data_IF_841272621021
#
_entry.id   IF_841272621021
#
_cell.length_a   1.000
_cell.length_b   1.000
_cell.length_c   1.000
_cell.angle_alpha   90.00
_cell.angle_beta   90.00
_cell.angle_gamma   90.00
#
_symmetry.space_group_name_H-M   'P 1'
#
loop_
_entity.id
_entity.type
_entity.pdbx_description
1 polymer ?
#
# COMPACT_ATOMS: atom_id res chain seq x y z
N UNK A 1 44.15 5.05 -13.97
CA UNK A 1 44.35 4.95 -12.68
C UNK A 1 43.39 5.66 -11.48
N UNK A 2 42.63 5.20 -10.52
CA UNK A 2 41.87 5.85 -10.00
C UNK A 2 40.08 5.99 -10.12
N UNK A 3 39.68 5.04 -9.79
CA UNK A 3 38.22 4.90 -9.55
C UNK A 3 37.98 4.33 -8.50
N UNK A 4 38.58 3.62 -7.56
CA UNK A 4 38.16 2.85 -6.73
C UNK A 4 37.95 2.88 -5.01
N UNK A 5 37.48 4.74 -5.18
CA UNK A 5 37.61 5.32 -3.60
C UNK A 5 36.46 5.71 -3.44
N UNK A 6 35.44 5.71 -4.59
CA UNK A 6 34.06 6.58 -4.52
C UNK A 6 32.76 5.16 -4.56
N UNK A 7 32.68 4.01 -4.54
CA UNK A 7 31.99 3.04 -4.80
C UNK A 7 30.91 3.50 -3.21
N UNK A 8 31.95 3.14 -1.99
CA UNK A 8 31.10 2.57 -0.97
C UNK A 8 30.87 3.58 0.03
N UNK A 9 31.08 4.74 -0.32
CA UNK A 9 30.43 6.33 0.16
C UNK A 9 29.37 6.34 -0.43
N UNK A 10 29.10 5.97 -1.82
CA UNK A 10 28.35 6.26 -2.84
C UNK A 10 26.63 5.32 -2.55
N UNK A 11 27.25 4.22 -1.79
CA UNK A 11 26.30 2.88 -1.74
C UNK A 11 25.48 3.20 -0.24
N UNK A 12 26.45 3.68 1.17
CA UNK A 12 25.59 4.23 1.69
C UNK A 12 25.39 5.15 1.70
N UNK A 13 25.20 6.36 1.09
CA UNK A 13 24.49 7.46 0.78
C UNK A 13 23.10 7.40 0.16
N UNK A 14 23.09 6.43 -0.88
CA UNK A 14 22.05 5.61 -1.45
C UNK A 14 21.05 5.11 -0.44
N UNK A 15 21.65 4.26 0.27
CA UNK A 15 21.20 3.23 1.59
C UNK A 15 20.48 4.17 2.43
N UNK A 16 20.89 5.52 3.47
CA UNK A 16 20.55 6.27 3.81
C UNK A 16 19.11 7.31 3.51
N UNK A 17 19.17 7.78 2.13
CA UNK A 17 18.32 8.58 1.14
C UNK A 17 17.08 7.30 1.14
N UNK A 18 17.59 6.59 0.65
CA UNK A 18 16.13 5.41 0.06
C UNK A 18 15.44 4.76 1.48
N UNK A 19 16.32 4.94 2.58
CA UNK A 19 15.42 4.38 3.51
C UNK A 19 14.74 5.50 4.71
N UNK A 20 15.24 6.58 4.38
CA UNK A 20 14.62 8.33 4.98
C UNK A 20 13.62 8.74 4.58
N UNK A 21 13.66 8.62 2.96
CA UNK A 21 12.65 8.50 1.96
C UNK A 21 11.09 7.85 2.21
N UNK A 22 11.30 6.00 2.31
CA UNK A 22 10.58 5.39 2.37
C UNK A 22 9.55 5.62 3.79
N UNK A 23 10.34 5.84 4.76
CA UNK A 23 10.36 5.99 6.01
C UNK A 23 9.37 7.02 6.12
N UNK A 24 9.81 8.14 5.63
CA UNK A 24 8.75 9.31 4.95
C UNK A 24 7.66 8.81 4.59
N UNK A 25 7.55 7.98 3.92
CA UNK A 25 6.12 8.24 3.00
C UNK A 25 5.06 7.16 3.52
N UNK A 26 5.69 5.75 4.88
CA UNK A 26 5.12 5.07 5.61
C UNK A 26 4.23 5.56 7.07
N UNK A 27 5.18 7.11 7.09
CA UNK A 27 4.93 7.72 8.60
C UNK A 27 3.52 8.35 8.12
N UNK A 28 3.33 9.12 7.49
CA UNK A 28 2.09 9.82 7.00
C UNK A 28 1.01 8.84 6.94
N UNK A 29 1.25 7.72 5.69
CA UNK A 29 0.29 6.59 5.68
C UNK A 29 -0.39 5.79 6.96
N UNK A 30 0.74 5.98 7.77
CA UNK A 30 0.14 5.19 9.21
C UNK A 30 -0.59 6.26 10.32
N UNK A 31 0.10 7.07 10.60
CA UNK A 31 -0.56 7.98 10.54
C UNK A 31 -2.42 8.41 10.54
N UNK A 32 -2.28 8.72 9.39
CA UNK A 32 -4.08 8.87 8.48
C UNK A 32 -4.36 7.22 8.59
N UNK A 33 -4.06 6.16 8.71
CA UNK A 33 -4.52 4.88 8.32
C UNK A 33 -4.88 4.02 9.85
N UNK A 34 -4.02 4.58 10.89
CA UNK A 34 -3.68 3.59 11.88
C UNK A 34 -3.88 4.59 12.62
N UNK A 35 -3.20 5.56 13.16
CA UNK A 35 -2.96 6.72 14.34
C UNK A 35 -4.47 7.23 14.61
N UNK A 36 -4.63 7.56 13.57
CA UNK A 36 -6.06 8.64 13.68
C UNK A 36 -7.15 7.94 14.28
N UNK A 37 -7.33 6.49 13.44
CA UNK A 37 -8.25 5.65 13.21
C UNK A 37 -8.06 5.10 14.21
N UNK A 38 -6.89 4.71 15.34
CA UNK A 38 -6.98 4.24 17.09
C UNK A 38 -7.49 5.59 18.23
N UNK A 39 -6.97 6.65 17.53
CA UNK A 39 -7.57 7.80 18.38
C UNK A 39 -8.93 8.17 18.69
N UNK A 40 -9.23 8.00 17.33
CA UNK A 40 -10.89 8.15 17.22
C UNK A 40 -12.20 6.52 18.00
N UNK A 41 -11.28 5.45 17.75
CA UNK A 41 -11.40 4.00 18.36
C UNK A 41 -11.52 4.91 19.91
N UNK A 42 -10.13 5.03 20.52
CA UNK A 42 -9.81 4.98 21.70
C UNK A 42 -10.93 6.32 22.40
N UNK A 43 -11.06 7.41 21.48
CA UNK A 43 -12.06 8.37 22.51
C UNK A 43 -13.67 8.17 22.31
N UNK A 44 -13.82 6.92 21.91
CA UNK A 44 -15.27 6.42 21.98
C UNK A 44 -16.26 7.09 20.93
N UNK A 45 -15.43 7.02 19.54
CA UNK A 45 -16.21 7.99 18.23
C UNK A 45 -17.08 6.69 17.42
N UNK A 46 -18.08 7.13 16.61
CA UNK A 46 -19.27 5.88 16.41
C UNK A 46 -18.19 4.77 15.11
N UNK A 47 -18.23 3.88 14.47
CA UNK A 47 -17.98 2.93 13.97
C UNK A 47 -18.21 3.43 12.64
N UNK A 48 -19.06 4.52 12.29
CA UNK A 48 -19.55 4.81 10.93
C UNK A 48 -18.22 6.43 10.97
N UNK A 49 -17.65 7.16 11.92
CA UNK A 49 -16.35 8.03 11.55
C UNK A 49 -15.76 7.26 11.79
N UNK A 50 -15.17 6.09 12.67
CA UNK A 50 -14.31 5.63 12.27
C UNK A 50 -13.75 4.72 11.17
N UNK A 51 -14.83 4.65 10.41
CA UNK A 51 -14.69 3.73 8.71
C UNK A 51 -14.60 4.60 8.09
N UNK A 52 -14.85 6.28 8.27
CA UNK A 52 -15.05 6.89 7.10
C UNK A 52 -13.01 7.21 7.06
N UNK A 53 -12.16 7.00 7.73
CA UNK A 53 -10.68 7.66 7.79
C UNK A 53 -10.86 6.42 6.43
N UNK A 54 -11.34 6.02 6.03
CA UNK A 54 -10.88 4.85 4.81
C UNK A 54 -10.62 5.93 3.60
N UNK A 55 -11.70 6.73 3.17
CA UNK A 55 -11.60 7.78 2.35
C UNK A 55 -10.93 8.28 2.19
N UNK A 56 -9.35 8.75 3.14
CA UNK A 56 -8.30 9.34 2.98
C UNK A 56 -7.38 8.26 1.81
N UNK A 57 -8.07 7.15 1.71
CA UNK A 57 -7.56 6.02 0.55
C UNK A 57 -7.22 6.44 -0.72
N UNK A 58 -8.68 6.93 -1.14
CA UNK A 58 -9.15 7.92 -2.46
C UNK A 58 -8.09 8.93 -2.74
N UNK A 59 -7.58 9.61 -1.83
CA UNK A 59 -6.62 10.25 -2.20
C UNK A 59 -5.43 10.08 -3.14
N UNK A 60 -4.93 9.03 -2.71
CA UNK A 60 -3.73 8.16 -3.31
C UNK A 60 -3.95 7.24 -4.21
N UNK A 61 -5.23 6.80 -4.94
CA UNK A 61 -6.06 5.99 -5.53
C UNK A 61 -6.17 6.94 -6.82
N UNK A 62 -6.16 8.75 -6.23
CA UNK A 62 -6.89 9.69 -7.32
C UNK A 62 -5.34 10.59 -8.29
N UNK A 63 -4.58 10.02 -7.06
CA UNK A 63 -3.39 10.90 -7.58
C UNK A 63 -3.10 11.16 -8.94
N UNK A 64 -3.35 10.30 -9.69
CA UNK A 64 -3.01 9.63 -10.85
C UNK A 64 -3.52 11.05 -11.71
N UNK A 65 -4.79 11.94 -11.16
CA UNK A 65 -5.10 12.99 -12.02
C UNK A 65 -4.46 14.42 -11.77
N UNK A 66 -3.35 14.54 -10.58
CA UNK A 66 -2.62 15.71 -10.51
C UNK A 66 -1.35 15.12 -10.59
N UNK A 67 -1.01 13.97 -10.55
CA UNK A 67 0.50 13.60 -10.78
C UNK A 67 1.13 14.48 -12.25
N UNK A 68 0.79 14.76 -13.31
CA UNK A 68 1.73 15.77 -13.79
C UNK A 68 2.22 17.12 -13.41
N UNK A 69 1.52 17.79 -12.38
CA UNK A 69 1.80 18.80 -11.81
C UNK A 69 3.27 18.24 -11.11
N UNK A 70 3.74 17.36 -10.61
CA UNK A 70 4.82 17.19 -9.55
C UNK A 70 5.54 16.98 -11.16
N UNK A 71 5.43 16.20 -12.20
CA UNK A 71 6.46 16.54 -13.38
C UNK A 71 6.56 17.85 -14.13
N UNK A 72 5.75 18.53 -13.88
CA UNK A 72 6.14 19.80 -14.80
C UNK A 72 6.55 20.83 -13.90
N UNK A 73 6.30 21.08 -13.03
CA UNK A 73 6.89 21.60 -12.12
C UNK A 73 7.71 21.89 -10.77
N UNK A 74 8.58 22.01 -10.88
CA UNK A 74 9.95 21.92 -10.23
C UNK A 74 10.22 20.79 -10.04
N UNK A 75 11.72 20.26 -8.91
CA UNK A 75 12.18 19.25 -9.28
C UNK A 75 11.22 17.74 -8.32
N UNK A 76 11.52 16.76 -8.97
CA UNK A 76 10.81 15.83 -7.50
C UNK A 76 11.39 15.85 -6.53
N UNK A 77 12.61 16.08 -6.30
CA UNK A 77 13.47 16.55 -4.70
C UNK A 77 12.76 17.27 -4.36
N UNK A 78 12.44 18.72 -4.83
CA UNK A 78 11.96 19.71 -3.69
C UNK A 78 10.29 19.10 -3.27
N UNK A 79 9.37 18.61 -4.25
CA UNK A 79 8.48 18.39 -3.85
C UNK A 79 8.38 17.13 -2.35
N UNK A 80 9.55 16.33 -2.83
CA UNK A 80 9.75 15.23 -1.93
C UNK A 80 9.90 15.97 -0.46
N UNK A 81 10.78 17.04 -0.51
CA UNK A 81 10.91 17.62 0.98
C UNK A 81 9.84 18.77 1.63
N UNK A 82 9.47 19.42 0.13
CA UNK A 82 8.33 20.40 0.59
C UNK A 82 7.40 19.75 1.36
N UNK A 83 6.68 18.51 0.59
CA UNK A 83 5.79 17.64 1.11
C UNK A 83 6.08 17.22 2.65
N UNK A 84 6.97 16.67 2.83
CA UNK A 84 7.31 16.27 4.16
C UNK A 84 7.60 17.45 4.84
N UNK A 85 7.65 19.17 5.31
CA UNK A 85 7.45 19.40 5.92
C UNK A 85 5.86 19.68 6.10
N UNK A 86 5.21 19.99 5.12
CA UNK A 86 3.92 20.38 5.07
C UNK A 86 3.36 19.22 5.51
N UNK A 87 3.73 18.14 5.75
CA UNK A 87 2.84 16.93 6.26
C UNK A 87 3.52 16.66 7.83
N UNK A 88 4.80 17.06 8.42
CA UNK A 88 4.62 17.41 9.29
C UNK A 88 4.87 18.61 10.51
N UNK A 89 4.23 19.47 10.14
CA UNK A 89 3.68 20.73 9.55
C UNK A 89 1.77 20.31 10.45
N UNK A 90 1.46 19.85 9.52
CA UNK A 90 -0.51 19.05 9.39
C UNK A 90 -0.18 18.40 10.88
N UNK A 91 0.22 17.58 10.93
CA UNK A 91 0.52 17.06 12.08
C UNK A 91 0.55 17.35 13.65
N UNK A 92 1.62 18.43 13.27
CA UNK A 92 1.32 19.21 14.52
C UNK A 92 0.36 20.00 14.72
N UNK A 93 -0.24 20.28 13.77
CA UNK A 93 -1.55 21.46 13.67
C UNK A 93 -2.60 20.23 14.21
N UNK A 94 -2.57 19.03 13.63
CA UNK A 94 -3.04 17.91 14.29
C UNK A 94 -3.77 17.67 15.81
N UNK A 95 -2.28 17.76 16.71
CA UNK A 95 -1.79 18.02 18.08
C UNK A 95 -2.47 18.76 18.93
N UNK A 96 -2.04 20.01 18.31
CA UNK A 96 -2.90 20.98 18.42
C UNK A 96 -4.60 21.19 18.63
N UNK A 97 -4.99 20.57 17.16
CA UNK A 97 -6.45 20.63 17.00
C UNK A 97 -7.09 18.94 18.40
N UNK A 98 -6.38 18.47 18.31
CA UNK A 98 -6.95 17.22 19.25
C UNK A 98 -6.80 17.66 21.11
N UNK A 99 -5.56 19.00 20.81
CA UNK A 99 -5.12 19.10 22.24
C UNK A 99 -6.71 20.46 22.81
N UNK A 100 -7.32 20.90 21.65
CA UNK A 100 -8.65 22.02 22.21
C UNK A 100 -9.77 21.13 21.94
N UNK A 101 -9.80 20.07 21.38
CA UNK A 101 -11.19 19.40 21.35
C UNK A 101 -12.15 19.85 20.09
N UNK A 102 -11.28 19.77 18.82
CA UNK A 102 -11.96 20.55 17.39
C UNK A 102 -12.68 19.21 16.45
N UNK A 103 -13.34 18.49 16.61
CA UNK A 103 -13.68 17.13 16.04
C UNK A 103 -13.79 18.18 14.41
N UNK A 104 -14.24 18.87 13.75
CA UNK A 104 -14.51 19.93 12.43
C UNK A 104 -13.28 19.75 11.70
N UNK A 105 -12.44 20.21 12.57
CA UNK A 105 -10.93 20.85 12.20
C UNK A 105 -10.34 19.45 11.95
N UNK A 106 -10.23 18.33 12.68
CA UNK A 106 -9.43 17.44 13.12
C UNK A 106 -9.80 17.02 11.83
N UNK A 107 -11.04 16.30 11.35
CA UNK A 107 -11.40 15.49 10.01
C UNK A 107 -10.61 16.79 8.41
N UNK A 108 -11.06 18.08 8.88
CA UNK A 108 -10.60 18.95 7.88
C UNK A 108 -9.07 18.93 7.63
N UNK A 109 -8.22 18.86 8.67
CA UNK A 109 -6.79 18.28 8.91
C UNK A 109 -6.25 17.08 7.71
N UNK A 110 -6.90 15.99 8.67
CA UNK A 110 -6.52 14.85 8.39
C UNK A 110 -6.90 14.56 6.56
N UNK A 111 -7.87 15.55 5.58
CA UNK A 111 -8.73 15.10 4.42
C UNK A 111 -7.31 16.35 3.76
N UNK A 112 -7.09 17.36 4.66
CA UNK A 112 -5.54 17.99 3.40
C UNK A 112 -4.22 17.34 3.32
N UNK A 113 -4.09 16.37 4.94
CA UNK A 113 -2.91 15.74 4.88
C UNK A 113 -3.00 14.75 3.75
N UNK A 114 -4.41 13.76 3.54
CA UNK A 114 -4.22 12.91 2.86
C UNK A 114 -3.68 13.25 1.03
N UNK A 115 -4.38 14.80 0.84
CA UNK A 115 -4.19 15.14 -0.56
C UNK A 115 -2.38 15.05 -0.24
N UNK A 116 -2.09 15.99 0.69
CA UNK A 116 -0.37 16.24 0.39
C UNK A 116 0.48 14.88 0.56
N UNK A 117 0.08 13.99 1.55
CA UNK A 117 0.65 12.63 1.62
C UNK A 117 0.55 11.61 0.14
N UNK A 118 -0.76 11.56 -0.48
CA UNK A 118 -0.91 11.24 -2.02
C UNK A 118 0.43 12.02 -3.01
N UNK A 119 0.37 13.41 -2.74
CA UNK A 119 1.77 14.11 -3.60
C UNK A 119 2.85 13.70 -3.40
N UNK A 120 3.29 13.24 -2.03
CA UNK A 120 4.61 13.16 -1.40
C UNK A 120 4.78 11.58 -1.76
N UNK A 121 3.86 10.74 -2.23
CA UNK A 121 4.35 9.58 -2.65
C UNK A 121 4.84 9.29 -4.21
N UNK A 122 3.81 10.38 -4.99
CA UNK A 122 4.19 10.56 -6.30
C UNK A 122 5.37 11.31 -6.35
N UNK A 123 5.85 12.22 -5.81
CA UNK A 123 7.33 13.00 -5.30
C UNK A 123 8.32 11.34 -4.63
N UNK A 124 8.33 10.95 -4.14
CA UNK A 124 8.62 9.83 -3.55
C UNK A 124 9.25 8.97 -4.17
N UNK A 125 8.43 8.37 -5.44
CA UNK A 125 8.68 6.97 -6.29
C UNK A 125 9.03 7.20 -7.91
N UNK A 126 8.80 9.18 -8.11
CA UNK A 126 9.19 9.79 -8.82
C UNK A 126 11.15 9.90 -8.98
N UNK A 127 11.08 10.26 -8.14
CA UNK A 127 12.46 10.43 -7.14
C UNK A 127 13.26 9.14 -7.17
N UNK A 128 12.82 8.21 -6.86
CA UNK A 128 13.46 7.11 -6.76
C UNK A 128 13.41 6.23 -8.09
N UNK A 129 12.35 6.54 -8.86
CA UNK A 129 12.65 6.14 -10.77
C UNK A 129 13.68 6.68 -11.08
N UNK A 130 13.90 8.04 -10.59
CA UNK A 130 14.72 8.84 -11.26
C UNK A 130 16.36 9.09 -11.05
N UNK A 131 16.39 8.56 -9.52
CA UNK A 131 17.82 8.81 -9.05
C UNK A 131 18.70 7.07 -9.08
N UNK A 132 17.86 6.50 -9.56
CA UNK A 132 18.70 5.09 -9.67
C UNK A 132 18.59 4.31 -11.04
N UNK A 133 19.62 3.81 -11.64
CA UNK A 133 19.25 2.51 -12.80
C UNK A 133 18.51 1.42 -12.06
N UNK A 134 18.29 0.88 -13.56
CA UNK A 134 17.44 -0.47 -12.68
C UNK A 134 18.28 -1.52 -11.98
N UNK A 135 19.43 -1.43 -11.90
CA UNK A 135 19.93 -2.26 -11.31
C UNK A 135 20.06 -1.76 -9.50
N UNK A 136 20.10 -0.89 -9.65
CA UNK A 136 20.37 -0.02 -8.19
C UNK A 136 18.73 0.17 -7.63
N UNK A 137 17.81 0.17 -8.30
CA UNK A 137 16.32 0.05 -7.92
C UNK A 137 15.75 -1.35 -7.49
N UNK A 138 16.57 -2.23 -8.29
CA UNK A 138 16.57 -3.84 -7.69
C UNK A 138 17.02 -4.18 -6.35
N UNK A 139 18.02 -3.52 -6.55
CA UNK A 139 18.98 -3.41 -4.93
C UNK A 139 18.49 -3.03 -3.90
N UNK A 140 17.56 -2.12 -3.98
CA UNK A 140 17.16 -0.81 -2.69
C UNK A 140 16.07 -1.21 -2.48
N UNK A 141 14.59 -1.97 -3.58
CA UNK A 141 13.77 -2.32 -3.37
C UNK A 141 13.33 -2.71 -1.99
N UNK A 142 14.09 -3.83 -1.48
CA UNK A 142 14.56 -4.41 0.07
C UNK A 142 14.37 -3.39 1.19
N UNK A 143 14.92 -2.42 0.80
CA UNK A 143 15.30 -1.15 2.17
C UNK A 143 14.30 -0.85 2.07
N UNK A 144 13.73 0.28 0.54
CA UNK A 144 12.44 0.72 0.60
C UNK A 144 11.56 0.15 1.27
N UNK A 145 10.81 -0.99 1.58
CA UNK A 145 9.89 -2.12 1.92
C UNK A 145 10.01 -1.77 3.23
N UNK A 146 11.12 -2.65 3.61
CA UNK A 146 11.64 -2.18 4.99
C UNK A 146 11.60 -0.87 5.75
N UNK A 147 11.77 0.29 5.03
CA UNK A 147 11.73 1.16 5.87
C UNK A 147 10.37 1.92 6.29
N UNK A 148 9.42 1.61 5.18
CA UNK A 148 8.02 2.29 4.88
C UNK A 148 7.06 0.89 6.16
N UNK A 149 7.87 -0.25 6.34
CA UNK A 149 7.02 -1.03 7.40
C UNK A 149 7.67 -0.42 8.42
N UNK A 150 9.15 0.03 8.67
CA UNK A 150 9.49 0.24 10.12
C UNK A 150 8.31 1.27 10.11
N UNK A 151 8.28 2.64 9.72
CA UNK A 151 7.21 3.70 9.81
C UNK A 151 6.07 3.39 10.14
N UNK A 152 5.30 2.35 9.29
CA UNK A 152 3.93 1.86 9.40
C UNK A 152 4.01 1.32 11.22
N UNK A 153 5.24 0.72 11.97
CA UNK A 153 4.92 -0.32 12.84
C UNK A 153 5.13 1.49 13.90
N UNK A 154 6.22 2.25 13.83
CA UNK A 154 6.37 2.97 14.42
C UNK A 154 5.17 4.08 14.58
N UNK A 155 3.86 4.25 13.90
CA UNK A 155 2.92 5.18 13.39
C UNK A 155 1.99 4.41 14.42
N UNK A 156 1.67 2.96 14.09
CA UNK A 156 0.51 1.94 14.54
C UNK A 156 1.11 1.26 16.14
N UNK A 157 1.73 1.26 16.61
CA UNK A 157 2.35 0.84 17.57
C UNK A 157 2.85 1.56 18.75
N UNK A 158 3.94 2.36 18.26
CA UNK A 158 4.68 3.08 19.29
C UNK A 158 4.21 4.27 19.71
N UNK A 159 3.65 4.85 18.40
CA UNK A 159 2.71 6.50 18.84
C UNK A 159 1.35 6.30 19.67
N UNK A 160 0.93 4.64 19.25
CA UNK A 160 -0.31 4.35 20.01
C UNK A 160 -0.07 3.69 21.66
N UNK A 161 0.29 3.41 21.74
CA UNK A 161 1.91 2.87 23.51
C UNK A 161 1.53 4.27 23.34
N UNK A 162 2.53 5.46 22.87
CA UNK A 162 3.03 6.55 23.50
C UNK A 162 1.55 7.31 24.35
N UNK A 163 0.58 7.30 23.27
CA UNK A 163 -0.74 8.16 23.95
C UNK A 163 -1.26 7.61 25.14
N UNK A 164 -1.50 5.90 24.80
CA UNK A 164 -2.20 5.23 25.79
C UNK A 164 -1.21 5.56 27.15
N UNK A 165 -0.09 5.86 26.93
CA UNK A 165 1.07 6.36 28.87
C UNK A 165 0.95 7.83 29.31
N UNK A 166 0.49 8.38 27.91
CA UNK A 166 0.59 10.07 28.16
C UNK A 166 -0.39 10.80 27.73
N UNK A 167 -0.59 11.32 26.40
CA UNK A 167 -1.72 11.59 25.63
C UNK A 167 -1.50 12.04 23.69
N UNK A 168 -2.98 11.69 23.25
CA UNK A 168 -2.80 12.03 22.19
C UNK A 168 -2.48 13.21 21.45
N UNK A 169 -2.56 14.01 21.88
CA UNK A 169 -1.89 15.28 21.74
C UNK A 169 -0.16 15.49 21.42
N UNK A 170 0.59 14.57 22.47
CA UNK A 170 1.97 14.33 22.35
C UNK A 170 2.02 13.03 21.50
N UNK A 171 1.22 12.14 21.25
CA UNK A 171 1.72 11.18 19.87
C UNK A 171 1.57 11.74 18.40
N UNK A 172 0.76 12.64 18.50
CA UNK A 172 0.59 13.39 17.26
C UNK A 172 1.97 14.38 17.00
N UNK A 173 1.83 15.17 18.41
CA UNK A 173 3.52 15.96 17.79
C UNK A 173 4.24 15.35 17.93
N UNK A 174 4.60 13.99 18.43
CA UNK A 174 5.94 13.35 17.95
C UNK A 174 6.10 12.68 16.78
N UNK A 175 4.68 12.21 16.03
CA UNK A 175 4.71 12.21 14.76
C UNK A 175 5.10 13.31 13.68
N UNK A 176 4.44 14.87 13.77
CA UNK A 176 4.97 15.86 13.21
C UNK A 176 6.33 16.02 13.73
N UNK A 177 7.07 16.03 14.92
CA UNK A 177 8.29 16.07 14.83
C UNK A 177 9.35 15.32 14.25
N UNK A 178 9.06 13.82 14.12
CA UNK A 178 9.76 12.88 13.40
C UNK A 178 9.83 13.07 12.11
N UNK A 179 8.76 13.57 11.79
CA UNK A 179 8.17 13.67 10.36
C UNK A 179 9.17 14.75 9.81
N UNK A 180 9.11 15.90 10.35
CA UNK A 180 10.16 17.11 10.00
C UNK A 180 11.58 16.73 10.23
N UNK A 181 11.90 15.93 11.14
CA UNK A 181 13.32 15.10 11.30
C UNK A 181 13.57 14.51 10.02
N UNK A 182 12.85 13.74 9.43
CA UNK A 182 13.09 13.30 8.02
C UNK A 182 13.09 14.28 7.26
N UNK A 183 12.39 15.08 6.87
CA UNK A 183 12.33 16.07 5.94
C UNK A 183 13.27 16.56 5.88
N UNK A 184 14.23 17.30 7.01
CA UNK A 184 15.64 17.95 7.43
C UNK A 184 16.68 16.77 6.77
N UNK A 185 16.99 15.45 7.44
CA UNK A 185 17.61 14.77 6.95
C UNK A 185 17.58 14.65 5.67
N UNK A 186 16.46 14.14 4.79
CA UNK A 186 16.40 14.09 3.09
C UNK A 186 16.45 15.19 2.81
N UNK A 187 16.36 16.56 3.10
CA UNK A 187 16.90 18.03 2.46
C UNK A 187 18.55 18.03 2.52
N UNK A 188 19.02 17.19 3.42
CA UNK A 188 20.64 17.16 3.40
C UNK A 188 21.11 15.66 2.37
N UNK A 189 20.31 14.81 2.19
CA UNK A 189 20.87 13.60 2.11
C UNK A 189 20.59 13.37 0.68
N UNK A 190 19.33 13.92 -0.03
CA UNK A 190 18.97 13.76 -1.04
C UNK A 190 20.18 14.05 -2.46
N UNK A 191 20.30 13.45 -3.02
CA UNK A 191 21.27 14.17 -4.24
C UNK A 191 20.80 14.88 -5.03
N UNK A 192 21.37 15.85 -5.63
CA UNK A 192 20.78 16.63 -6.72
C UNK A 192 20.91 15.99 -8.18
N UNK A 193 19.69 15.78 -8.80
CA UNK A 193 19.63 15.07 -9.95
C UNK A 193 20.35 16.16 -11.03
N UNK A 194 21.25 15.81 -11.46
CA UNK A 194 21.83 16.46 -12.58
C UNK A 194 20.68 16.25 -13.50
N UNK A 195 20.20 17.27 -14.17
CA UNK A 195 19.23 17.41 -15.16
C UNK A 195 18.66 16.24 -15.87
N UNK A 196 17.79 15.86 -15.24
CA UNK A 196 17.14 14.78 -15.73
C UNK A 196 15.99 15.14 -16.55
N UNK A 197 16.44 14.67 -17.71
CA UNK A 197 15.85 14.80 -18.80
C UNK A 197 14.17 14.16 -18.49
N UNK A 198 13.49 15.25 -18.73
CA UNK A 198 12.17 14.89 -18.64
C UNK A 198 11.51 14.09 -19.48
N UNK A 199 11.45 12.61 -19.07
CA UNK A 199 10.87 11.91 -19.93
C UNK A 199 9.48 12.31 -20.46
N UNK A 200 8.79 13.48 -20.63
CA UNK A 200 7.87 14.05 -21.17
C UNK A 200 7.34 13.74 -22.71
N UNK A 201 7.83 12.28 -23.28
CA UNK A 201 7.32 11.57 -24.52
C UNK A 201 6.39 11.02 -24.62
N UNK A 202 5.31 10.52 -22.52
CA UNK A 202 4.60 9.64 -22.70
C UNK A 202 3.27 9.83 -23.95
N UNK A 203 2.61 10.13 -24.61
CA UNK A 203 1.92 10.86 -25.49
C UNK A 203 0.30 10.04 -24.50
N UNK A 204 -0.43 10.81 -24.46
CA UNK A 204 -1.80 10.78 -24.15
C UNK A 204 -1.90 9.83 -24.54
N UNK A 205 -2.16 9.48 -25.69
CA UNK A 205 -2.29 7.96 -26.62
C UNK A 205 -1.64 6.99 -26.53
N UNK A 206 -0.57 7.21 -25.95
CA UNK A 206 0.23 5.97 -25.34
C UNK A 206 -0.32 5.49 -24.06
N UNK A 207 -1.02 6.23 -23.25
CA UNK A 207 -1.43 6.12 -21.95
C UNK A 207 -2.70 5.34 -22.09
N UNK A 208 -3.72 6.17 -23.13
CA UNK A 208 -4.96 5.53 -23.29
C UNK A 208 -4.90 4.05 -23.96
N UNK A 209 -4.02 3.79 -24.42
CA UNK A 209 -3.56 2.45 -25.06
C UNK A 209 -2.78 1.55 -23.79
N UNK A 210 -2.17 1.83 -23.12
CA UNK A 210 -1.51 0.90 -22.35
C UNK A 210 -3.02 0.53 -21.37
N UNK A 211 -3.63 1.37 -20.52
CA UNK A 211 -5.18 1.16 -20.03
C UNK A 211 -6.64 -0.20 -21.09
N UNK A 212 -6.71 0.32 -22.19
CA UNK A 212 -7.27 -0.63 -23.26
C UNK A 212 -6.64 -2.18 -23.65
N UNK A 213 -5.12 -1.92 -23.14
CA UNK A 213 -4.48 -3.15 -23.39
C UNK A 213 -4.85 -4.23 -21.98
N UNK A 214 -4.87 -3.82 -21.02
CA UNK A 214 -5.32 -3.96 -19.71
C UNK A 214 -7.24 -5.02 -20.48
N UNK A 215 -7.68 -4.36 -20.78
CA UNK A 215 -9.02 -4.73 -20.98
C UNK A 215 -9.12 -5.84 -21.89
N UNK A 216 -8.42 -5.91 -22.76
CA UNK A 216 -7.90 -6.79 -24.02
C UNK A 216 -7.20 -8.06 -23.56
N UNK A 217 -6.62 -8.27 -22.36
CA UNK A 217 -6.43 -9.48 -22.25
C UNK A 217 -7.18 -10.47 -21.65
N UNK A 218 -7.01 -11.76 -22.24
CA UNK A 218 -7.96 -13.01 -22.05
C UNK A 218 -8.54 -12.68 -20.63
N UNK A 219 -9.51 -12.97 -20.83
CA UNK A 219 -10.48 -13.30 -18.75
C UNK A 219 -10.39 -12.30 -18.36
N UNK A 220 -10.20 -10.91 -19.05
CA UNK A 220 -9.73 -9.66 -18.23
C UNK A 220 -11.29 -9.62 -17.02
N UNK A 221 -12.04 -9.44 -17.70
CA UNK A 221 -13.22 -9.49 -16.72
C UNK A 221 -13.20 -10.50 -15.23
N UNK A 222 -12.87 -11.55 -15.70
CA UNK A 222 -12.93 -12.38 -14.21
C UNK A 222 -11.66 -12.15 -13.46
N UNK A 223 -10.39 -11.62 -14.21
CA UNK A 223 -8.77 -10.71 -13.48
C UNK A 223 -9.66 -9.90 -12.40
N UNK A 224 -10.51 -9.10 -13.33
CA UNK A 224 -10.73 -7.45 -12.67
C UNK A 224 -11.48 -8.12 -11.80
N UNK A 225 -12.66 -8.56 -11.58
CA UNK A 225 -13.64 -8.87 -10.72
C UNK A 225 -12.95 -10.17 -9.18
N UNK A 226 -11.83 -11.19 -9.79
CA UNK A 226 -11.16 -11.09 -8.70
C UNK A 226 -10.17 -10.53 -8.01
N UNK A 227 -9.50 -9.06 -8.72
CA UNK A 227 -8.51 -8.37 -7.69
C UNK A 227 -9.78 -7.48 -7.24
N UNK A 228 -10.48 -6.81 -7.61
CA UNK A 228 -11.49 -6.21 -6.41
C UNK A 228 -12.32 -6.75 -5.56
N UNK A 229 -12.90 -8.15 -5.65
CA UNK A 229 -13.31 -8.82 -4.46
C UNK A 229 -12.16 -9.71 -3.55
N UNK A 230 -11.20 -10.26 -3.96
CA UNK A 230 -9.86 -10.68 -3.37
C UNK A 230 -9.63 -9.99 -1.89
N UNK A 231 -10.03 -8.97 -1.59
CA UNK A 231 -8.94 -8.33 -0.59
C UNK A 231 -11.00 -7.61 0.62
N UNK A 232 -11.51 -8.23 -0.23
CA UNK A 232 -13.15 -7.22 0.03
C UNK A 232 -13.46 -7.56 1.69
N UNK A 233 -13.46 -8.70 2.39
CA UNK A 233 -14.26 -9.70 3.67
C UNK A 233 -12.57 -8.99 4.49
N UNK A 234 -11.65 -8.99 3.82
CA UNK A 234 -10.17 -8.39 4.66
C UNK A 234 -10.18 -7.27 4.99
N UNK A 235 -10.73 -6.24 4.25
CA UNK A 235 -10.60 -5.23 4.66
C UNK A 235 -11.37 -4.63 5.44
N UNK A 236 -12.95 -5.56 5.03
CA UNK A 236 -14.46 -5.18 5.77
C UNK A 236 -13.79 -5.41 7.25
N UNK A 237 -12.96 -6.76 7.71
CA UNK A 237 -12.57 -7.16 9.07
C UNK A 237 -11.95 -6.44 9.47
N UNK A 238 -11.01 -5.83 8.58
CA UNK A 238 -9.85 -5.22 9.36
C UNK A 238 -9.87 -3.54 9.65
N UNK A 239 -10.89 -2.73 9.26
CA UNK A 239 -11.60 -1.74 9.12
C UNK A 239 -12.44 -1.62 10.89
N UNK A 240 -12.98 -2.74 11.43
CA UNK A 240 -13.78 -3.28 11.97
C UNK A 240 -12.85 -4.17 13.63
N UNK A 241 -12.08 -4.57 13.60
CA UNK A 241 -11.33 -5.23 14.33
C UNK A 241 -10.78 -4.45 15.64
N UNK A 242 -10.28 -3.40 15.51
CA UNK A 242 -10.29 -2.02 16.23
C UNK A 242 -10.96 -1.66 17.17
N UNK A 243 -12.62 -1.21 16.63
CA UNK A 243 -13.62 -1.40 17.66
C UNK A 243 -14.29 -2.44 18.41
N UNK A 244 -14.28 -3.72 17.66
CA UNK A 244 -14.05 -4.68 18.37
C UNK A 244 -13.54 -4.97 19.73
N UNK A 245 -12.22 -4.90 19.46
CA UNK A 245 -11.07 -4.89 20.33
C UNK A 245 -11.48 -4.15 21.18
N UNK A 246 -12.01 -3.39 21.15
CA UNK A 246 -12.67 -2.11 22.25
C UNK A 246 -13.31 -2.19 22.95
N UNK A 247 -14.26 -2.67 21.93
CA UNK A 247 -15.51 -3.21 22.99
C UNK A 247 -15.41 -4.77 23.53
N UNK A 248 -14.76 -5.64 23.48
CA UNK A 248 -14.40 -6.39 24.53
C UNK A 248 -13.12 -6.58 25.56
N UNK A 249 -12.92 -4.80 25.72
CA UNK A 249 -12.09 -4.95 26.99
C UNK A 249 -10.61 -4.43 26.33
N UNK A 250 -9.73 -4.62 25.30
CA UNK A 250 -8.89 -4.61 25.22
C UNK A 250 -7.93 -3.20 25.23
N UNK A 251 -7.30 -2.46 25.99
CA UNK A 251 -7.24 -1.43 26.35
C UNK A 251 -6.03 -0.71 25.20
N UNK A 252 -5.97 0.27 24.97
CA UNK A 252 -4.95 1.16 23.50
C UNK A 252 -3.78 0.65 24.01
N UNK A 253 -3.01 0.76 24.69
CA UNK A 253 -1.79 0.24 25.00
C UNK A 253 -1.60 -1.53 24.33
N UNK A 254 -2.36 -2.10 24.63
CA UNK A 254 -2.01 -3.52 24.52
C UNK A 254 -2.59 -3.67 22.80
N UNK A 255 -3.39 -2.59 22.28
CA UNK A 255 -4.28 -3.10 20.90
C UNK A 255 -2.67 -2.29 20.08
N UNK A 256 -1.65 -1.23 20.25
CA UNK A 256 -1.09 -0.95 19.66
C UNK A 256 0.16 -2.03 19.63
N UNK A 257 0.66 -2.46 20.56
CA UNK A 257 1.64 -3.35 20.74
C UNK A 257 1.05 -5.00 20.00
N UNK A 258 0.05 -5.60 20.40
CA UNK A 258 -0.86 -6.28 19.25
C UNK A 258 -0.77 -6.18 18.02
N UNK A 259 -1.21 -4.48 17.47
CA UNK A 259 -0.85 -4.35 16.01
C UNK A 259 0.81 -4.58 15.63
N UNK A 260 1.58 -4.10 16.38
CA UNK A 260 3.07 -3.84 15.65
C UNK A 260 3.61 -5.44 15.89
N UNK A 261 3.07 -6.61 16.80
CA UNK A 261 3.53 -7.68 16.59
C UNK A 261 2.74 -8.12 15.36
N UNK A 262 1.27 -7.96 14.98
CA UNK A 262 0.61 -8.20 14.06
C UNK A 262 1.26 -8.21 12.70
N UNK A 263 1.90 -6.82 12.62
CA UNK A 263 2.70 -6.55 11.09
C UNK A 263 3.79 -7.10 10.86
N UNK A 264 4.41 -7.57 12.27
CA UNK A 264 5.94 -8.31 11.87
C UNK A 264 5.65 -10.00 12.01
N UNK A 265 4.23 -10.49 12.59
CA UNK A 265 4.00 -11.77 11.79
C UNK A 265 3.30 -12.00 10.58
N UNK A 266 2.32 -11.03 10.31
CA UNK A 266 2.41 -10.35 8.80
C UNK A 266 3.23 -10.96 7.75
N UNK A 267 4.16 -9.68 7.93
CA UNK A 267 5.48 -9.74 7.17
C UNK A 267 6.27 -11.09 6.96
N UNK A 268 5.81 -12.20 7.83
CA UNK A 268 6.70 -13.16 8.24
C UNK A 268 5.79 -14.14 7.18
N UNK A 269 4.46 -14.17 7.90
CA UNK A 269 3.24 -14.86 6.69
C UNK A 269 4.25 -14.41 5.22
N UNK A 270 4.01 -12.98 4.73
CA UNK A 270 4.30 -12.71 3.10
C UNK A 270 5.70 -13.27 2.82
N UNK A 271 6.35 -13.77 3.66
CA UNK A 271 7.57 -14.38 3.33
C UNK A 271 7.85 -15.66 3.01
N UNK A 272 7.32 -16.28 4.36
CA UNK A 272 6.86 -18.00 3.70
C UNK A 272 5.97 -18.14 2.72
N UNK A 273 4.85 -17.25 2.52
CA UNK A 273 4.17 -17.19 1.27
C UNK A 273 5.07 -16.96 -0.34
N UNK A 274 5.21 -15.80 -0.43
CA UNK A 274 6.72 -15.74 -1.22
C UNK A 274 7.41 -17.32 -1.64
N UNK A 275 8.56 -17.66 -0.69
CA UNK A 275 9.01 -18.81 -0.68
C UNK A 275 8.23 -19.66 -0.79
N UNK A 276 6.97 -20.15 -0.77
CA UNK A 276 6.40 -21.54 -1.08
C UNK A 276 5.79 -20.97 -2.67
N UNK A 277 5.51 -20.24 -2.71
CA UNK A 277 5.35 -19.60 -4.65
C UNK A 277 6.58 -19.94 -5.43
N UNK A 278 7.86 -19.09 -5.01
CA UNK A 278 9.53 -19.77 -5.65
C UNK A 278 9.49 -20.91 -6.00
N UNK A 279 9.06 -22.04 -4.82
CA UNK A 279 9.14 -23.27 -5.04
C UNK A 279 8.04 -24.40 -5.67
N UNK A 280 6.57 -23.91 -5.26
CA UNK A 280 5.81 -24.53 -6.17
C UNK A 280 5.15 -23.69 -7.18
N UNK A 281 5.36 -22.80 -7.46
CA UNK A 281 4.66 -21.56 -8.65
C UNK A 281 3.40 -21.32 -7.72
N UNK A 282 2.95 -19.77 -8.41
CA UNK A 282 1.62 -19.72 -8.19
C UNK A 282 0.28 -20.34 -8.25
N UNK A 283 0.32 -21.25 -9.14
CA UNK A 283 -1.07 -21.78 -9.82
C UNK A 283 -1.03 -23.04 -8.95
N UNK A 284 -0.33 -23.22 -7.99
CA UNK A 284 -0.44 -24.70 -6.41
C UNK A 284 -0.84 -23.53 -5.43
N UNK A 285 -0.07 -22.40 -5.02
CA UNK A 285 -0.07 -21.90 -4.00
C UNK A 285 -1.78 -21.10 -3.74
N UNK A 286 -1.80 -20.67 -4.96
CA UNK A 286 -3.01 -19.27 -5.55
C UNK A 286 -4.27 -19.55 -4.58
N UNK A 287 -4.79 -21.30 -4.85
CA UNK A 287 -6.15 -21.45 -4.24
C UNK A 287 -6.00 -21.32 -2.40
N UNK A 288 -4.85 -22.09 -2.14
CA UNK A 288 -4.57 -22.90 -0.35
C UNK A 288 -4.70 -21.45 0.13
N UNK A 289 -3.72 -20.49 -0.52
CA UNK A 289 -4.00 -19.28 0.21
C UNK A 289 -5.01 -17.98 0.34
N UNK A 290 -5.56 -18.18 -0.83
CA UNK A 290 -7.01 -17.41 -0.88
C UNK A 290 -7.99 -17.73 0.19
N UNK A 291 -7.77 -19.45 0.18
CA UNK A 291 -8.61 -19.73 1.18
C UNK A 291 -8.36 -19.79 2.63
N UNK A 292 -7.29 -19.96 2.72
CA UNK A 292 -6.84 -19.60 4.60
C UNK A 292 -6.89 -17.98 4.83
N UNK A 293 -6.57 -17.25 3.91
CA UNK A 293 -6.55 -15.99 4.15
C UNK A 293 -8.35 -15.34 4.49
N UNK A 294 -8.85 -15.96 3.56
CA UNK A 294 -10.47 -15.98 3.70
C UNK A 294 -11.06 -16.52 5.05
N UNK A 295 -10.62 -17.84 5.25
CA UNK A 295 -10.89 -18.85 6.87
C UNK A 295 -10.23 -17.92 7.77
N UNK A 296 -9.55 -16.84 7.88
CA UNK A 296 -9.01 -16.61 9.04
C UNK A 296 -10.64 -15.48 9.49
N UNK A 297 -11.29 -15.31 8.60
CA UNK A 297 -11.82 -13.81 8.97
C UNK A 297 -13.16 -14.75 9.90
N UNK A 298 -13.53 -15.74 10.37
CA UNK A 298 -14.64 -16.25 10.86
C UNK A 298 -14.28 -16.46 12.35
N UNK A 299 -12.38 -16.22 12.15
CA UNK A 299 -12.06 -16.09 13.87
C UNK A 299 -12.41 -14.90 14.39
N UNK A 300 -12.49 -13.83 13.87
CA UNK A 300 -13.37 -12.49 14.39
C UNK A 300 -14.52 -12.80 14.69
N UNK A 301 -15.38 -13.47 13.82
CA UNK A 301 -16.80 -14.01 14.26
C UNK A 301 -16.66 -14.69 15.94
N UNK A 302 -15.72 -15.75 15.80
CA UNK A 302 -15.27 -16.32 17.18
C UNK A 302 -15.32 -15.36 18.61
N UNK A 303 -14.21 -14.35 18.20
CA UNK A 303 -13.56 -13.19 18.93
C UNK A 303 -15.09 -12.55 19.43
N UNK A 304 -15.88 -11.94 18.71
CA UNK A 304 -17.19 -11.20 19.08
C UNK A 304 -17.78 -11.81 19.64
N UNK A 305 -18.22 -13.15 19.74
CA UNK A 305 -19.36 -14.02 20.28
C UNK A 305 -19.06 -14.46 21.57
N UNK A 306 -17.38 -15.03 21.52
CA UNK A 306 -16.94 -15.71 22.76
C UNK A 306 -15.89 -14.53 23.78
N UNK A 307 -15.56 -13.31 23.43
CA UNK A 307 -14.63 -12.26 24.03
C UNK A 307 -14.26 -13.31 24.89
N UNK A 308 -12.67 -14.12 23.93
CA UNK A 308 -11.95 -14.83 25.45
C UNK A 308 -11.16 -13.64 25.71
N UNK A 309 -10.28 -14.49 27.01
CA UNK A 309 -9.52 -13.50 27.53
C UNK A 309 -7.87 -13.14 26.75
N UNK A 310 -7.32 -12.20 26.68
CA UNK A 310 -5.97 -11.79 25.77
C UNK A 310 -5.44 -12.66 25.50
N UNK A 311 -5.11 -13.93 25.94
CA UNK A 311 -4.26 -14.81 25.51
C UNK A 311 -4.95 -15.48 24.20
N UNK A 312 -6.18 -15.39 24.14
CA UNK A 312 -7.15 -15.68 23.23
C UNK A 312 -7.45 -14.88 22.16
N UNK A 313 -7.23 -13.65 22.64
CA UNK A 313 -7.95 -12.25 21.41
C UNK A 313 -5.81 -12.37 20.57
N UNK A 314 -4.75 -12.26 21.22
CA UNK A 314 -4.05 -12.17 21.26
C UNK A 314 -3.47 -13.64 19.96
N UNK A 315 -4.11 -14.70 20.05
CA UNK A 315 -3.48 -16.20 19.67
C UNK A 315 -4.02 -15.54 17.74
N UNK A 316 -5.75 -15.57 17.91
CA UNK A 316 -6.60 -14.81 17.03
C UNK A 316 -5.92 -13.88 15.93
N UNK A 317 -5.67 -12.98 16.23
CA UNK A 317 -5.33 -11.66 15.81
C UNK A 317 -3.89 -12.05 15.26
N UNK A 318 -2.98 -12.61 15.71
CA UNK A 318 -1.67 -13.34 15.41
C UNK A 318 -1.72 -14.30 13.85
N UNK A 319 -2.69 -14.99 14.44
CA UNK A 319 -2.95 -16.33 13.43
C UNK A 319 -3.99 -15.67 12.03
N UNK A 320 -4.23 -14.58 12.22
CA UNK A 320 -5.16 -14.08 11.42
C UNK A 320 -4.50 -13.44 10.54
N UNK A 321 -3.34 -12.54 11.09
CA UNK A 321 -2.13 -11.50 10.64
C UNK A 321 -1.14 -12.21 9.77
N UNK A 322 -1.05 -13.61 10.32
CA UNK A 322 0.11 -14.25 9.22
C UNK A 322 -0.75 -14.66 8.41
N UNK A 323 -1.61 -15.59 8.22
CA UNK A 323 -2.81 -15.76 7.51
C UNK A 323 -3.11 -14.80 6.11
N UNK A 324 -3.06 -13.53 6.65
CA UNK A 324 -3.35 -12.28 5.69
C UNK A 324 -1.77 -11.89 4.88
N UNK A 325 -0.82 -12.07 5.44
CA UNK A 325 0.79 -11.92 4.92
C UNK A 325 0.57 -13.44 4.12
N UNK A 326 0.53 -14.36 4.02
CA UNK A 326 0.30 -15.76 3.11
C UNK A 326 -0.45 -14.78 1.90
N UNK A 327 -1.88 -14.59 2.19
CA UNK A 327 -2.60 -14.20 1.18
C UNK A 327 -2.16 -13.36 0.27
N UNK A 328 -1.38 -11.85 0.93
CA UNK A 328 -1.17 -10.49 0.44
C UNK A 328 0.40 -10.96 -0.31
N UNK A 329 1.07 -12.05 0.14
CA UNK A 329 2.09 -12.71 -0.93
C UNK A 329 1.13 -13.07 -2.20
N UNK A 330 0.57 -13.85 -2.49
CA UNK A 330 -0.19 -14.63 -3.42
C UNK A 330 -0.74 -13.46 -4.39
N UNK A 331 -1.33 -12.64 -4.03
CA UNK A 331 -2.11 -11.92 -4.11
C UNK A 331 -1.56 -10.38 -5.23
N UNK A 332 0.00 -10.24 -4.29
CA UNK A 332 0.79 -9.25 -5.53
C UNK A 332 1.76 -9.97 -6.42
N UNK A 333 1.99 -11.13 -6.09
CA UNK A 333 2.25 -12.26 -6.99
C UNK A 333 1.45 -12.42 -8.84
N UNK A 334 0.26 -12.21 -7.99
CA UNK A 334 -0.69 -12.75 -9.40
C UNK A 334 -1.04 -11.26 -10.03
N UNK A 335 -1.08 -10.31 -9.42
CA UNK A 335 -1.00 -9.09 -9.81
C UNK A 335 0.05 -8.62 -11.14
N UNK A 336 1.34 -8.86 -10.44
CA UNK A 336 2.73 -8.80 -11.54
C UNK A 336 2.62 -9.88 -12.35
N UNK A 337 2.27 -10.97 -12.45
CA UNK A 337 2.02 -11.82 -13.38
C UNK A 337 0.60 -11.31 -14.60
N UNK A 338 -0.22 -10.27 -14.14
CA UNK A 338 -1.03 -9.91 -15.13
C UNK A 338 -0.52 -8.42 -15.79
N UNK A 339 0.58 -8.27 -15.29
CA UNK A 339 1.44 -6.93 -16.31
C UNK A 339 1.70 -7.11 -17.56
N UNK A 340 1.78 -6.84 -18.50
CA UNK A 340 2.41 -6.85 -19.60
C UNK A 340 3.88 -6.66 -20.04
N UNK A 341 4.97 -6.93 -20.74
CA UNK A 341 6.32 -6.47 -20.47
C UNK A 341 6.12 -5.47 -20.71
N UNK A 342 5.12 -4.75 -21.86
CA UNK A 342 4.81 -3.58 -22.53
C UNK A 342 5.18 -2.14 -21.74
N UNK A 343 4.13 -2.73 -20.99
CA UNK A 343 3.44 -1.42 -20.09
C UNK A 343 3.33 -1.75 -18.64
N UNK A 344 4.14 -2.60 -18.28
CA UNK A 344 4.30 -3.41 -16.82
C UNK A 344 3.91 -2.50 -15.67
N UNK A 345 4.17 -0.96 -15.63
CA UNK A 345 4.01 -0.22 -14.79
C UNK A 345 2.91 0.46 -14.77
N UNK A 346 1.85 0.72 -16.15
CA UNK A 346 0.82 1.04 -15.97
C UNK A 346 -0.22 0.10 -15.67
N UNK A 347 0.01 -0.95 -15.87
CA UNK A 347 -0.91 -2.33 -15.55
C UNK A 347 -1.04 -2.66 -14.21
N UNK A 348 0.29 -2.60 -13.82
CA UNK A 348 0.15 -2.44 -12.44
C UNK A 348 -0.51 -1.47 -11.48
N UNK A 349 -0.05 -0.20 -12.12
CA UNK A 349 -0.87 1.11 -11.17
C UNK A 349 -2.38 0.81 -11.13
N UNK A 350 -2.75 0.65 -12.62
CA UNK A 350 -4.42 0.48 -12.97
C UNK A 350 -4.79 -0.50 -11.78
N UNK A 351 -4.05 -2.31 -11.79
CA UNK A 351 -4.90 -3.31 -10.88
C UNK A 351 -4.83 -2.70 -9.48
N UNK A 352 -4.18 -2.40 -9.09
CA UNK A 352 -3.86 -1.25 -7.91
C UNK A 352 -4.84 -0.33 -7.27
N UNK A 353 -5.01 0.38 -8.40
CA UNK A 353 -6.17 1.64 -8.41
C UNK A 353 -7.66 0.94 -8.21
N UNK A 354 -7.79 -0.08 -8.95
CA UNK A 354 -9.03 -0.78 -8.92
C UNK A 354 -9.10 -1.37 -7.05
N UNK A 355 -8.32 -2.31 -7.05
CA UNK A 355 -8.35 -3.05 -5.79
C UNK A 355 -7.84 -1.42 -4.94
N UNK A 356 -7.72 -0.34 -5.00
CA UNK A 356 -7.89 0.71 -4.08
C UNK A 356 -9.16 1.31 -3.62
N UNK A 357 -9.65 1.67 -4.72
CA UNK A 357 -11.21 1.97 -4.89
C UNK A 357 -12.13 0.99 -4.44
N UNK A 358 -12.27 -0.56 -4.48
CA UNK A 358 -12.59 -1.52 -3.40
C UNK A 358 -12.53 -1.23 -2.08
N UNK A 359 -11.15 -1.38 -1.93
CA UNK A 359 -10.94 -1.40 -0.14
C UNK A 359 -11.20 -0.34 0.04
N UNK A 360 -11.25 1.12 -0.15
CA UNK A 360 -11.93 2.69 0.30
C UNK A 360 -13.28 1.90 0.75
N UNK A 361 -14.18 1.22 -0.42
CA UNK A 361 -15.60 1.52 -0.05
C UNK A 361 -16.10 0.65 0.31
N UNK A 362 -15.51 -0.34 0.61
CA UNK A 362 -15.64 -1.39 1.58
C UNK A 362 -15.20 -1.13 3.07
N UNK A 363 -13.71 -0.81 3.01
CA UNK A 363 -13.93 0.00 4.66
C UNK A 363 -15.12 0.83 4.74
N UNK A 364 -15.22 2.12 4.11
CA UNK A 364 -16.52 2.81 4.56
C UNK A 364 -17.71 2.55 5.35
N UNK A 365 -18.13 1.29 4.52
CA UNK A 365 -18.97 0.76 4.50
C UNK A 365 -19.37 -0.15 5.97
N UNK A 366 -18.09 -0.40 6.22
CA UNK A 366 -18.35 -1.31 7.23
C UNK A 366 -18.51 -0.53 8.44
N UNK A 367 -18.25 0.20 8.94
CA UNK A 367 -18.74 0.97 10.03
C UNK A 367 -20.34 0.87 9.98
N UNK A 368 -21.20 1.70 9.44
CA UNK A 368 -22.62 1.87 9.12
C UNK A 368 -23.21 0.24 9.61
N UNK A 369 -22.45 -0.69 8.65
CA UNK A 369 -23.09 -1.88 8.61
C UNK A 369 -22.77 -2.31 10.02
N UNK A 370 -21.42 -2.58 10.72
CA UNK A 370 -21.23 -2.88 11.91
C UNK A 370 -22.15 -2.55 13.05
N UNK A 371 -22.52 -0.93 13.04
CA UNK A 371 -23.54 -0.54 14.01
C UNK A 371 -25.33 -1.07 13.63
N UNK A 372 -25.45 -1.23 12.74
CA UNK A 372 -26.81 -1.84 12.19
C UNK A 372 -26.71 -3.08 12.59
N UNK A 373 -25.54 -4.20 12.52
CA UNK A 373 -26.31 -5.42 12.46
C UNK A 373 -25.11 -5.80 13.95
N UNK A 374 -24.60 -4.93 14.62
CA UNK A 374 -23.44 -5.52 15.95
C UNK A 374 -22.38 -6.71 14.98
N UNK A 375 -21.17 -6.63 15.96
CA UNK A 375 -19.99 -7.22 15.31
C UNK A 375 -20.18 -8.62 14.92
N UNK A 376 -21.03 -9.34 15.66
CA UNK A 376 -21.04 -11.14 15.17
C UNK A 376 -21.50 -11.06 13.76
N UNK A 377 -22.68 -10.59 13.26
CA UNK A 377 -23.32 -10.48 12.07
C UNK A 377 -22.47 -9.72 11.51
N UNK A 378 -21.86 -8.60 11.86
CA UNK A 378 -20.95 -8.17 10.68
C UNK A 378 -19.66 -8.77 10.49
N UNK A 379 -19.28 -9.77 11.26
CA UNK A 379 -18.18 -10.30 10.60
C UNK A 379 -18.19 -11.67 10.11
N UNK A 380 -19.61 -12.19 10.05
CA UNK A 380 -20.40 -13.09 9.09
C UNK A 380 -20.71 -12.48 8.12
N UNK A 381 -20.94 -11.18 7.79
CA UNK A 381 -21.12 -10.59 6.62
C UNK A 381 -19.86 -10.59 5.99
N UNK A 382 -18.40 -10.13 6.55
CA UNK A 382 -17.60 -9.89 6.25
C UNK A 382 -16.62 -10.74 5.46
N UNK A 383 -17.08 -12.59 6.26
CA UNK A 383 -16.71 -13.74 5.75
C UNK A 383 -17.21 -14.07 4.63
N UNK A 384 -19.03 -13.67 4.51
CA UNK A 384 -19.77 -13.82 2.98
C UNK A 384 -19.09 -13.19 2.04
N UNK A 385 -18.68 -11.97 2.52
CA UNK A 385 -18.31 -10.75 1.31
C UNK A 385 -16.95 -11.46 0.55
N UNK A 386 -16.28 -12.41 1.35
CA UNK A 386 -15.41 -12.71 0.50
C UNK A 386 -15.35 -14.13 -0.41
N UNK A 387 -16.52 -15.20 0.13
CA UNK A 387 -17.28 -15.87 -1.04
C UNK A 387 -16.66 -15.77 -2.50
N UNK A 388 -16.80 -14.34 -3.23
CA UNK A 388 -16.61 -14.03 -4.48
C UNK A 388 -15.18 -14.53 -5.15
N UNK A 389 -14.50 -14.11 -4.25
CA UNK A 389 -12.68 -14.30 -4.45
C UNK A 389 -12.69 -15.48 -4.70
N UNK A 390 -13.34 -16.86 -3.47
CA UNK A 390 -12.83 -18.06 -3.07
C UNK A 390 -13.80 -18.76 -4.30
N UNK A 391 -14.80 -18.24 -4.57
CA UNK A 391 -15.32 -18.99 -6.27
C UNK A 391 -14.30 -18.86 -7.15
N UNK A 392 -14.11 -17.11 -7.54
CA UNK A 392 -13.30 -16.36 -8.62
C UNK A 392 -11.72 -17.53 -8.95
N UNK A 393 -11.33 -17.51 -7.55
CA UNK A 393 -9.91 -18.15 -7.97
C UNK A 393 -9.63 -19.10 -8.57
N UNK A 394 -11.07 -20.05 -8.48
CA UNK A 394 -10.68 -21.89 -9.58
C UNK A 394 -10.58 -21.55 -10.87
N UNK A 395 -11.44 -19.93 -11.35
CA UNK A 395 -11.61 -19.54 -12.83
C UNK A 395 -10.51 -18.61 -13.06
N UNK A 396 -9.65 -18.09 -12.36
CA UNK A 396 -8.83 -16.97 -13.29
C UNK A 396 -8.01 -17.60 -13.51
N UNK A 397 -6.86 -17.12 -14.63
CA UNK A 397 -5.52 -17.55 -14.96
C UNK A 397 -4.67 -17.81 -14.23
N UNK A 398 -4.02 -18.76 -13.81
CA UNK A 398 -2.67 -19.01 -13.10
C UNK A 398 -1.54 -18.97 -13.51
N UNK A 399 -1.32 -18.95 -14.83
CA UNK A 399 -0.37 -18.69 -15.57
C UNK A 399 -0.08 -17.39 -16.07
N UNK A 400 0.65 -16.65 -16.18
CA UNK A 400 1.36 -15.80 -16.86
C UNK A 400 0.42 -15.31 -18.25
N UNK A 401 -0.09 -14.16 -19.17
CA UNK A 401 -0.73 -14.23 -20.10
C UNK A 401 0.64 -14.61 -21.32
N UNK A 402 -0.04 -15.28 -22.33
CA UNK A 402 1.28 -15.73 -23.20
C UNK A 402 1.77 -14.60 -23.48
N UNK A 403 3.53 -14.06 -24.19
CA UNK A 403 3.65 -13.04 -24.68
C UNK A 403 2.83 -12.84 -26.07
N UNK A 404 2.77 -11.91 -26.47
CA UNK A 404 2.10 -11.06 -27.66
C UNK A 404 2.99 -11.77 -28.88
N UNK A 405 2.04 -12.46 -29.57
CA UNK A 405 2.94 -13.30 -30.34
C UNK A 405 3.46 -11.89 -31.31
N UNK A 406 4.61 -12.12 -31.72
CA UNK A 406 5.08 -10.87 -32.62
C UNK A 406 5.00 -11.10 -33.91
N UNK A 407 3.89 -10.99 -34.31
CA UNK A 407 2.86 -11.48 -35.53
C UNK A 407 3.51 -9.62 -36.41
N UNK A 408 4.30 -9.56 -36.42
CA UNK A 408 4.98 -8.68 -37.58
C UNK A 408 5.77 -9.65 -38.92
N UNK A 409 4.98 -10.11 -39.73
CA UNK A 409 5.59 -10.76 -40.90
C UNK A 409 6.36 -9.58 -41.45
N UNK A 410 7.81 -10.50 -41.09
CA UNK A 410 9.27 -9.91 -41.09
C UNK A 410 8.91 -10.35 -43.20
N UNK A 411 8.22 -9.26 -44.20
CA UNK A 411 8.41 -9.47 -45.24
C UNK A 411 9.69 -9.66 -45.20
N UNK A 412 10.00 -10.82 -46.24
CA UNK A 412 10.95 -11.00 -46.98
C UNK A 412 12.22 -9.50 -47.94
N UNK A 413 12.95 -9.38 -47.09
CA UNK A 413 13.66 -8.66 -48.42
C UNK A 413 13.68 -9.43 -50.25
N UNK A 414 12.80 -9.16 -50.62
CA UNK A 414 12.60 -9.08 -52.28
C UNK A 414 14.16 -9.48 -53.18
N UNK A 415 14.66 -10.46 -53.25
CA UNK A 415 15.43 -11.01 -54.67
C UNK A 415 14.75 -10.43 -55.58
N UNK A 416 15.05 -9.24 -55.70
CA UNK A 416 15.51 -8.46 -57.27
C UNK A 416 16.57 -8.78 -57.40
N UNK A 417 16.51 -9.50 -58.76
CA UNK A 417 17.50 -8.91 -59.88
C UNK A 417 18.81 -8.91 -60.28
N UNK A 418 19.73 -9.92 -59.83
CA UNK A 418 20.54 -10.51 -60.93
C UNK A 418 20.86 -10.02 -62.75
N UNK A 419 21.15 -8.88 -62.75
CA UNK A 419 20.91 -9.17 -64.09
C UNK A 419 22.35 -9.52 -64.39
N UNK A 420 22.75 -10.47 -65.50
CA UNK A 420 24.25 -10.88 -66.30
C UNK A 420 24.50 -9.76 -67.21
N UNK A 421 25.88 -9.25 -66.92
CA UNK A 421 26.27 -8.92 -68.14
C UNK A 421 26.77 -10.11 -69.39
N UNK A 422 26.46 -9.90 -70.61
CA UNK A 422 26.87 -10.95 -71.76
C UNK A 422 27.72 -10.10 -72.10
N UNK A 423 28.35 -10.66 -73.69
CA UNK A 423 29.44 -11.01 -74.07
C UNK A 423 30.09 -9.48 -74.72
#
# INVERSE_FOLDING_TARGET
>A
MNDAGSAPSRSRRTLVWTSSSYFGEGLPWSFLHQLATEFLTATGASKTQISSTSLFHLAVTLKFIWSPLVDLFGSKRRWLVDTQIVLGAGMLVTALVVGIGSSPMFWLVLALLSVVHATHDIACDGFYLSALDERGRALFSGVRNAAFRAATVVGSSLLVYLASQTSWALAFACAGGLMLCVALLNARVLPYPAELQSTAGASRAAFLTAYRSFFTQPHAGRVLAFMLFYRLGDIMMFAMSKPLLRDIGVGTGTRGVLNGVGILVSILGSIVGGGLIARRGLGRCLIPMTYLQSLAIPLYVVLAALRPGLPGVSAIVLLEQFASGLGTAAHAVFLMQRTSRSFSASHFAFATAIVSVGSSLSGYISGPLDEALGHTAFFTLAFIASWPSLLLVHWVPKEPPAPASSALPVSAPGTEGATRPGP
#
